data_IF_550702546231
#
_entry.id   IF_550702546231
#
_cell.length_a   1.000
_cell.length_b   1.000
_cell.length_c   1.000
_cell.angle_alpha   90.00
_cell.angle_beta   90.00
_cell.angle_gamma   90.00
#
_symmetry.space_group_name_H-M   'P 1'
#
loop_
_entity.id
_entity.type
_entity.pdbx_description
1 polymer ?
#
# COMPACT_ATOMS: atom_id res chain seq x y z
N UNK A 1 14.56 -6.90 -1.56
CA UNK A 1 15.09 -8.25 -2.19
C UNK A 1 16.21 -8.84 -2.10
N UNK A 2 16.37 -9.81 -1.23
CA UNK A 2 17.48 -10.40 -0.97
C UNK A 2 18.55 -11.34 -2.07
N UNK A 3 19.68 -11.08 -2.54
CA UNK A 3 20.18 -12.47 -3.12
C UNK A 3 21.87 -12.81 -2.44
N UNK A 4 21.77 -14.07 -2.63
CA UNK A 4 23.38 -14.74 -1.53
C UNK A 4 23.31 -16.09 -2.57
N UNK A 5 24.46 -16.79 -2.31
CA UNK A 5 24.24 -17.94 -2.55
C UNK A 5 24.00 -19.39 -1.87
N UNK A 6 23.31 -19.64 -2.33
CA UNK A 6 22.75 -21.06 -1.23
C UNK A 6 23.60 -21.55 -0.46
N UNK A 7 24.25 -22.61 -1.76
CA UNK A 7 25.03 -23.37 -1.17
C UNK A 7 26.98 -22.95 -0.88
N UNK A 8 27.30 -22.05 -1.68
CA UNK A 8 28.96 -21.85 -1.02
C UNK A 8 28.61 -20.50 -0.14
N UNK A 9 29.88 -20.86 0.70
CA UNK A 9 30.08 -19.77 1.98
C UNK A 9 31.04 -18.52 1.39
N UNK A 10 31.26 -17.53 2.57
CA UNK A 10 32.26 -16.71 1.93
C UNK A 10 33.36 -16.52 1.76
N UNK A 11 33.83 -17.58 2.05
CA UNK A 11 35.30 -18.02 1.84
C UNK A 11 35.02 -18.29 0.38
N UNK A 12 34.58 -19.07 0.04
CA UNK A 12 34.29 -19.85 -1.69
C UNK A 12 33.20 -18.47 -2.47
N UNK A 13 32.99 -17.80 -2.39
CA UNK A 13 31.88 -16.84 -2.88
C UNK A 13 31.80 -15.95 -2.63
N UNK A 14 32.84 -14.51 -2.85
CA UNK A 14 32.40 -13.18 -2.19
C UNK A 14 31.72 -12.32 -3.28
N UNK A 15 30.41 -12.14 -2.78
CA UNK A 15 29.05 -11.28 -3.26
C UNK A 15 30.15 -9.17 -3.21
N UNK A 16 30.56 -8.78 -4.05
CA UNK A 16 30.95 -7.44 -4.20
C UNK A 16 29.89 -6.45 -4.71
N UNK A 17 29.49 -5.10 -4.25
CA UNK A 17 29.02 -4.22 -5.23
C UNK A 17 29.74 -3.69 -6.22
N UNK A 18 28.75 -2.99 -7.41
CA UNK A 18 29.92 -2.53 -8.17
C UNK A 18 29.14 -0.97 -7.58
N UNK A 19 28.28 -0.91 -7.59
CA UNK A 19 27.27 0.73 -7.16
C UNK A 19 26.88 0.40 -5.99
N UNK A 20 26.76 1.48 -4.99
CA UNK A 20 25.30 1.65 -4.36
C UNK A 20 23.91 1.59 -4.71
N UNK A 21 24.24 2.22 -5.92
CA UNK A 21 22.53 2.73 -6.29
C UNK A 21 22.74 1.86 -7.46
N UNK A 22 21.41 1.73 -7.42
CA UNK A 22 20.45 0.60 -8.55
C UNK A 22 20.19 1.39 -10.03
N UNK A 23 20.45 0.76 -11.28
CA UNK A 23 20.36 1.25 -12.17
C UNK A 23 19.22 1.98 -12.46
N UNK A 24 18.55 2.93 -13.15
CA UNK A 24 17.37 3.03 -13.28
C UNK A 24 17.57 3.35 -14.77
N UNK A 25 18.24 3.15 -15.52
CA UNK A 25 18.37 3.94 -16.68
C UNK A 25 17.05 3.28 -17.69
N UNK A 26 16.69 1.96 -17.43
CA UNK A 26 15.80 1.62 -18.33
C UNK A 26 14.38 1.44 -17.56
N UNK A 27 14.21 2.11 -16.24
CA UNK A 27 13.16 2.35 -15.48
C UNK A 27 11.65 2.46 -16.30
N UNK A 28 10.79 2.03 -16.42
CA UNK A 28 9.63 1.97 -16.95
C UNK A 28 8.77 3.17 -16.40
N UNK A 29 8.31 4.50 -16.27
CA UNK A 29 7.12 4.63 -14.71
C UNK A 29 6.01 4.37 -14.69
N UNK A 30 5.30 3.90 -13.65
CA UNK A 30 4.55 3.58 -13.41
C UNK A 30 2.77 4.53 -13.07
N UNK A 31 2.05 3.85 -13.11
CA UNK A 31 0.76 5.52 -13.13
C UNK A 31 0.55 5.48 -11.50
N UNK A 32 0.52 4.68 -10.89
CA UNK A 32 0.28 3.89 -9.54
C UNK A 32 1.29 4.65 -8.45
N UNK A 33 2.40 4.14 -8.76
CA UNK A 33 3.83 4.22 -7.70
C UNK A 33 4.91 5.08 -8.41
N UNK A 34 5.45 6.10 -7.92
CA UNK A 34 6.83 6.61 -8.06
C UNK A 34 8.28 6.04 -7.39
N UNK A 35 8.87 5.41 -7.93
CA UNK A 35 9.94 5.11 -7.41
C UNK A 35 10.95 6.44 -6.95
N UNK A 36 11.02 6.43 -5.47
CA UNK A 36 12.00 7.41 -4.87
C UNK A 36 13.35 7.41 -4.72
N UNK A 37 13.55 5.97 -4.04
CA UNK A 37 14.95 5.71 -3.99
C UNK A 37 14.79 4.42 -4.63
N UNK A 38 16.42 3.55 -5.29
CA UNK A 38 16.79 2.21 -5.44
C UNK A 38 18.32 2.23 -4.81
N UNK A 39 18.31 1.48 -3.40
CA UNK A 39 19.83 1.47 -2.76
C UNK A 39 20.25 -0.20 -2.57
N UNK A 40 21.60 -0.27 -2.68
CA UNK A 40 22.06 -1.80 -2.36
C UNK A 40 22.70 -1.14 -1.27
N UNK A 41 22.58 -2.98 -0.45
CA UNK A 41 22.77 -2.97 0.76
C UNK A 41 24.05 -4.72 0.64
N UNK A 42 25.43 -4.42 0.84
CA UNK A 42 25.96 -6.05 1.43
C UNK A 42 25.71 -5.92 2.61
N UNK A 43 25.57 -7.12 3.26
CA UNK A 43 25.61 -7.67 4.53
C UNK A 43 26.43 -8.99 4.73
N UNK A 44 26.89 -9.30 5.95
CA UNK A 44 27.36 -10.96 5.96
C UNK A 44 26.66 -11.01 7.14
N UNK A 45 26.01 -12.44 6.98
CA UNK A 45 25.27 -13.11 8.24
C UNK A 45 26.15 -14.16 8.43
N UNK A 46 25.79 -14.22 10.04
CA UNK A 46 26.32 -15.78 10.09
C UNK A 46 24.96 -16.56 11.04
N UNK A 47 24.99 -17.67 10.07
CA UNK A 47 23.53 -18.13 10.47
C UNK A 47 24.22 -19.11 11.59
N UNK A 48 22.87 -19.68 12.23
CA UNK A 48 23.25 -20.28 13.60
C UNK A 48 23.88 -22.11 13.21
N UNK A 49 23.49 -22.40 12.23
CA UNK A 49 23.62 -23.78 11.39
C UNK A 49 25.07 -23.76 11.56
N UNK A 50 26.03 -22.53 10.98
CA UNK A 50 27.12 -22.46 10.75
C UNK A 50 28.17 -21.51 11.14
N UNK A 51 29.29 -21.58 11.50
CA UNK A 51 30.09 -20.94 11.48
C UNK A 51 30.97 -19.87 10.52
N UNK A 52 30.73 -20.32 9.27
CA UNK A 52 30.89 -19.39 8.17
C UNK A 52 30.02 -18.26 7.54
N UNK A 53 30.66 -17.16 7.21
CA UNK A 53 30.11 -16.07 6.96
C UNK A 53 29.61 -16.44 5.23
N UNK A 54 28.00 -15.79 5.49
CA UNK A 54 27.14 -15.74 4.23
C UNK A 54 26.98 -14.38 4.13
N UNK A 55 27.94 -13.60 2.64
CA UNK A 55 27.57 -12.83 2.24
C UNK A 55 26.28 -12.52 1.41
N UNK A 56 25.08 -11.84 1.24
CA UNK A 56 24.24 -11.25 1.01
C UNK A 56 24.36 -9.67 0.35
N UNK A 57 23.46 -9.58 -0.79
CA UNK A 57 23.16 -8.41 -1.40
C UNK A 57 21.39 -8.07 -1.55
N UNK A 58 21.20 -7.03 -0.49
CA UNK A 58 19.67 -6.75 -0.29
C UNK A 58 19.68 -5.30 -0.57
N UNK A 59 18.28 -5.41 -2.00
CA UNK A 59 17.85 -3.82 -2.72
C UNK A 59 16.91 -3.46 -2.32
N UNK A 60 16.87 -2.40 -2.06
CA UNK A 60 16.18 -1.63 -1.03
C UNK A 60 15.33 -0.87 -2.46
N UNK A 61 14.15 -1.08 -2.56
CA UNK A 61 13.10 -0.12 -3.56
C UNK A 61 12.48 0.72 -3.05
N UNK A 62 12.36 2.12 -2.49
CA UNK A 62 11.69 2.93 -2.19
C UNK A 62 10.70 3.52 -2.91
N UNK A 63 9.52 3.08 -2.83
CA UNK A 63 8.57 3.88 -3.56
C UNK A 63 6.99 4.51 -2.68
N UNK A 64 6.72 5.23 -3.46
CA UNK A 64 5.38 6.26 -3.17
C UNK A 64 3.91 5.55 -3.77
N UNK A 65 3.38 6.18 -3.13
CA UNK A 65 1.77 5.47 -4.23
C UNK A 65 1.55 7.27 -4.00
N UNK A 66 0.75 7.06 -5.29
CA UNK A 66 0.15 8.24 -5.79
C UNK A 66 -1.40 8.54 -5.34
N UNK A 67 -2.02 9.16 -4.72
CA UNK A 67 -3.24 8.92 -4.12
C UNK A 67 -4.16 9.65 -4.90
N UNK A 68 -4.16 10.49 -6.20
CA UNK A 68 -4.72 11.12 -6.49
C UNK A 68 -5.71 10.29 -7.01
N UNK A 69 -5.92 9.27 -7.38
CA UNK A 69 -6.88 8.38 -8.08
C UNK A 69 -8.05 7.83 -7.16
N UNK A 70 -7.13 7.57 -5.86
CA UNK A 70 -8.16 7.07 -4.62
C UNK A 70 -8.81 8.51 -4.13
N UNK A 71 -8.68 9.12 -3.46
CA UNK A 71 -9.06 10.46 -3.61
C UNK A 71 -10.08 10.73 -4.71
N UNK A 72 -10.20 10.69 -6.03
CA UNK A 72 -11.49 11.23 -6.84
C UNK A 72 -12.36 9.91 -6.88
N UNK A 73 -11.94 8.70 -6.60
CA UNK A 73 -12.74 7.54 -7.00
C UNK A 73 -13.63 6.93 -5.57
N UNK A 74 -12.86 7.39 -4.32
CA UNK A 74 -12.94 6.59 -3.05
C UNK A 74 -13.54 7.72 -1.63
N UNK A 75 -12.11 9.46 -2.15
CA UNK A 75 -12.96 10.04 -0.99
C UNK A 75 -14.28 10.92 -1.37
N UNK A 76 -14.08 11.30 -3.06
CA UNK A 76 -15.84 12.39 -3.47
C UNK A 76 -16.56 11.40 -2.98
N UNK A 77 -17.12 9.97 -3.22
CA UNK A 77 -18.20 9.46 -3.08
C UNK A 77 -18.72 9.38 -1.60
N UNK A 78 -17.83 9.34 -0.33
CA UNK A 78 -18.17 9.57 0.62
C UNK A 78 -18.46 10.68 1.00
N UNK A 79 -17.87 12.04 0.61
CA UNK A 79 -18.33 13.33 0.90
C UNK A 79 -19.66 13.24 0.36
N UNK A 80 -19.86 12.99 -0.84
CA UNK A 80 -21.52 12.91 -1.69
C UNK A 80 -22.18 12.61 -0.36
N UNK A 81 -22.09 11.04 0.09
CA UNK A 81 -23.18 10.38 0.65
C UNK A 81 -23.36 10.93 2.10
N UNK A 82 -22.06 11.60 2.54
CA UNK A 82 -22.20 12.62 3.95
C UNK A 82 -23.30 13.62 3.80
N UNK A 83 -22.98 14.70 3.00
CA UNK A 83 -23.57 15.59 2.40
C UNK A 83 -25.23 15.08 2.08
N UNK A 84 -25.46 14.07 1.63
CA UNK A 84 -27.17 13.68 1.28
C UNK A 84 -27.32 13.14 2.52
N UNK A 85 -26.88 12.69 3.85
CA UNK A 85 -26.95 12.22 4.82
C UNK A 85 -27.50 13.36 6.14
N UNK A 86 -26.89 14.84 5.34
CA UNK A 86 -27.27 16.03 6.52
C UNK A 86 -28.42 16.44 5.89
N UNK A 87 -28.71 16.37 4.56
CA UNK A 87 -29.92 17.13 3.68
C UNK A 87 -30.91 16.74 3.85
N UNK A 88 -30.72 14.88 4.10
CA UNK A 88 -31.89 14.47 5.04
C UNK A 88 -32.64 14.77 6.06
N UNK A 89 -31.83 15.33 7.24
CA UNK A 89 -32.57 16.00 8.24
C UNK A 89 -33.27 17.13 7.63
N UNK A 90 -32.52 17.82 6.21
CA UNK A 90 -33.69 19.33 6.14
C UNK A 90 -34.94 18.73 5.21
N UNK A 91 -34.97 17.50 5.16
CA UNK A 91 -36.10 17.24 4.37
C UNK A 91 -37.52 17.54 5.29
N UNK A 92 -38.69 17.66 5.23
CA UNK A 92 -39.57 18.10 6.09
C UNK A 92 -40.05 16.42 6.56
N UNK A 93 -40.93 16.30 7.76
CA UNK A 93 -41.08 14.59 8.19
C UNK A 93 -41.89 13.94 7.42
N UNK A 94 -43.33 14.79 6.96
CA UNK A 94 -44.48 15.00 6.31
C UNK A 94 -44.33 13.95 4.70
N UNK A 95 -43.34 14.31 4.44
CA UNK A 95 -43.10 13.83 3.21
C UNK A 95 -42.98 12.24 3.27
N UNK A 96 -42.69 11.58 4.39
CA UNK A 96 -42.82 10.18 4.71
C UNK A 96 -41.52 9.19 3.81
N UNK A 97 -40.67 9.64 2.79
CA UNK A 97 -39.43 9.60 2.50
C UNK A 97 -38.07 9.85 2.96
N UNK A 98 -38.37 10.62 4.61
CA UNK A 98 -37.35 10.67 4.84
C UNK A 98 -36.57 9.43 5.47
N UNK A 99 -37.13 8.23 5.49
CA UNK A 99 -36.89 6.96 6.55
C UNK A 99 -36.66 5.98 4.95
N UNK A 100 -37.01 6.32 4.10
CA UNK A 100 -36.13 5.47 2.23
C UNK A 100 -35.00 6.19 2.37
N UNK A 101 -34.70 7.54 2.37
CA UNK A 101 -33.35 8.17 2.57
C UNK A 101 -32.29 7.65 3.38
N UNK A 102 -32.91 7.17 4.66
CA UNK A 102 -31.91 7.02 5.63
C UNK A 102 -31.32 5.61 5.10
N UNK A 103 -32.53 4.47 5.11
CA UNK A 103 -31.87 3.31 4.16
C UNK A 103 -30.92 3.25 3.57
N UNK A 104 -31.02 4.17 2.29
CA UNK A 104 -30.26 3.83 1.59
C UNK A 104 -29.24 4.54 1.31
N UNK A 105 -28.89 5.53 2.38
CA UNK A 105 -27.49 5.96 2.29
C UNK A 105 -27.07 5.38 3.24
N UNK A 106 -27.21 4.98 4.12
CA UNK A 106 -26.98 3.60 5.12
C UNK A 106 -25.97 2.54 4.17
N UNK A 107 -26.79 1.90 3.32
CA UNK A 107 -26.72 0.61 2.20
C UNK A 107 -25.80 1.07 1.55
N UNK A 108 -25.75 2.55 0.82
CA UNK A 108 -24.65 2.87 0.15
C UNK A 108 -23.10 3.23 0.78
N UNK A 109 -23.15 3.25 2.04
CA UNK A 109 -22.26 3.44 2.85
C UNK A 109 -21.67 2.34 2.94
N UNK A 110 -22.26 1.18 3.16
CA UNK A 110 -22.16 -0.04 3.48
C UNK A 110 -20.83 -0.67 2.31
N UNK A 111 -21.58 -0.26 1.17
CA UNK A 111 -21.47 -1.47 0.00
C UNK A 111 -19.79 -0.41 -0.16
N UNK A 112 -19.92 1.10 -0.17
CA UNK A 112 -18.74 1.60 -0.35
C UNK A 112 -17.71 0.79 0.63
N UNK A 113 -17.65 0.83 1.70
CA UNK A 113 -16.62 0.71 2.47
C UNK A 113 -16.65 -1.20 2.08
N UNK A 114 -17.11 -1.64 2.15
CA UNK A 114 -16.99 -3.16 1.27
C UNK A 114 -16.08 -3.33 0.13
N UNK A 115 -16.43 -2.50 -0.90
CA UNK A 115 -15.78 -2.03 -2.55
C UNK A 115 -13.78 -1.59 -1.89
N UNK A 116 -14.15 -0.69 -1.01
CA UNK A 116 -12.88 -0.32 -0.34
C UNK A 116 -12.15 -1.42 0.38
N UNK A 117 -12.74 -2.34 1.19
CA UNK A 117 -12.34 -3.57 2.01
C UNK A 117 -11.84 -4.44 0.99
N UNK A 118 -12.00 -4.75 -0.07
CA UNK A 118 -11.81 -5.46 -0.89
C UNK A 118 -10.48 -4.92 -1.99
N UNK A 119 -10.90 -3.95 -2.29
CA UNK A 119 -9.18 -3.30 -2.58
C UNK A 119 -8.14 -3.23 -2.20
N UNK A 120 -8.29 -2.81 -0.83
CA UNK A 120 -7.15 -2.81 0.42
C UNK A 120 -6.66 -4.31 0.28
N UNK A 121 -5.22 -4.49 0.96
CA UNK A 121 -4.73 -5.95 1.11
C UNK A 121 -5.16 -6.50 2.92
N UNK A 122 -5.70 -7.15 2.82
CA UNK A 122 -6.08 -7.61 4.34
C UNK A 122 -4.79 -7.38 5.09
N UNK A 123 -4.55 -6.38 6.42
CA UNK A 123 -3.57 -6.31 6.78
C UNK A 123 -3.82 -6.07 8.40
N UNK A 124 -3.26 -6.90 9.24
CA UNK A 124 -4.09 -6.54 10.36
C UNK A 124 -3.35 -5.25 11.12
N UNK A 125 -2.22 -5.41 10.65
CA UNK A 125 -1.07 -4.29 11.38
C UNK A 125 -1.39 -2.95 11.53
N UNK A 126 -2.23 -2.41 10.93
CA UNK A 126 -2.59 -0.99 11.28
C UNK A 126 -3.70 -0.70 10.78
N UNK A 127 -5.14 -0.07 11.08
CA UNK A 127 -6.32 -0.11 10.62
C UNK A 127 -5.77 1.64 9.35
N UNK A 128 -6.25 1.79 8.26
CA UNK A 128 -5.76 2.53 7.13
C UNK A 128 -6.56 3.48 7.83
N UNK A 129 -6.01 5.37 7.54
CA UNK A 129 -6.74 6.47 8.22
C UNK A 129 -8.23 6.23 7.41
N UNK A 130 -8.93 5.38 6.19
CA UNK A 130 -9.95 5.69 6.04
C UNK A 130 -11.01 4.86 6.50
N UNK A 131 -10.45 3.84 7.39
CA UNK A 131 -11.82 3.02 8.02
C UNK A 131 -11.80 3.45 9.71
N UNK A 132 -11.17 4.75 9.50
CA UNK A 132 -11.33 5.80 11.20
C UNK A 132 -12.61 6.46 11.38
#
# INVERSE_FOLDING_TARGET
MQFASWTYDGFQVNLVLNTHEGDVSNYIPNSEWNLQRLYVQRNVVYYSCCEEPYPDITFYIHIRRRPLFYVFNMVLPCILITLVALLGFYIPSDSGEKVTMGITTLLSMTVFMMLVAENMPPTSNALPLIGK
#
